data_IF_145830291364
#
_entry.id   IF_145830291364
#
_cell.length_a   1.000
_cell.length_b   1.000
_cell.length_c   1.000
_cell.angle_alpha   90.00
_cell.angle_beta   90.00
_cell.angle_gamma   90.00
#
_symmetry.space_group_name_H-M   'P 1'
#
loop_
_entity.id
_entity.type
_entity.pdbx_description
1 polymer ?
#
# COMPACT_ATOMS: atom_id res chain seq x y z
N UNK A 1 -14.87 3.70 -3.15
CA UNK A 1 -14.00 4.33 -3.59
C UNK A 1 -12.85 3.60 -2.85
N UNK A 2 -12.17 2.58 -2.93
CA UNK A 2 -10.53 2.30 -2.26
C UNK A 2 -10.21 3.59 -2.14
N UNK A 3 -9.64 3.70 -1.15
CA UNK A 3 -8.44 4.86 -0.30
C UNK A 3 -6.90 4.72 -1.49
N UNK A 4 -6.47 6.02 -2.02
CA UNK A 4 -5.64 5.93 -2.51
C UNK A 4 -4.61 5.47 -1.33
N UNK A 5 -3.26 4.70 -2.57
CA UNK A 5 -1.78 4.79 -1.47
C UNK A 5 -1.42 5.93 -0.50
N UNK A 6 -1.67 6.87 -1.60
CA UNK A 6 -0.79 8.21 -0.73
C UNK A 6 -2.08 8.25 0.23
N UNK A 7 -2.96 7.98 0.84
CA UNK A 7 -4.24 8.53 1.86
C UNK A 7 -3.69 7.51 2.78
N UNK A 8 -3.66 6.23 2.41
CA UNK A 8 -2.62 4.98 3.14
C UNK A 8 -1.93 5.20 3.67
N UNK A 9 -0.94 5.71 3.47
CA UNK A 9 0.82 5.98 3.38
C UNK A 9 0.78 7.27 4.78
N UNK A 10 -0.05 8.21 4.63
CA UNK A 10 -0.65 9.53 5.57
C UNK A 10 -1.43 8.72 6.59
N UNK A 11 -2.43 8.22 6.32
CA UNK A 11 -2.81 7.30 7.82
C UNK A 11 -1.41 6.76 8.74
N UNK A 12 -0.73 5.49 7.65
CA UNK A 12 0.02 5.31 8.68
C UNK A 12 1.04 6.05 9.89
N UNK A 13 1.53 7.44 8.76
CA UNK A 13 2.94 7.84 9.33
C UNK A 13 1.78 8.70 10.48
N UNK A 14 0.59 9.06 10.45
CA UNK A 14 -0.23 9.90 11.61
C UNK A 14 -0.77 8.64 12.58
N UNK A 15 -1.02 7.44 12.13
CA UNK A 15 -1.26 6.05 13.06
C UNK A 15 0.42 5.99 14.16
N UNK A 16 1.37 6.31 13.16
CA UNK A 16 2.78 5.69 14.30
C UNK A 16 2.87 7.06 14.99
N UNK A 17 3.03 7.98 14.51
CA UNK A 17 2.93 9.49 15.65
C UNK A 17 1.71 9.32 17.01
N UNK A 18 0.56 8.70 17.07
CA UNK A 18 -0.41 8.59 17.83
C UNK A 18 0.09 7.38 18.69
N UNK A 19 0.84 6.32 18.21
CA UNK A 19 1.23 5.36 18.91
C UNK A 19 2.22 5.42 19.84
N UNK A 20 3.68 6.69 19.34
CA UNK A 20 4.51 6.84 20.00
C UNK A 20 4.40 7.85 20.56
N UNK A 21 2.74 9.09 20.85
CA UNK A 21 2.69 9.72 21.74
C UNK A 21 1.82 9.77 22.83
N UNK A 22 1.70 8.74 23.02
CA UNK A 22 0.38 8.54 23.72
C UNK A 22 0.78 7.00 24.50
N UNK A 23 0.78 6.93 26.25
CA UNK A 23 0.25 6.48 27.14
C UNK A 23 -0.49 5.21 26.56
N UNK A 24 -1.47 5.21 26.24
CA UNK A 24 -2.58 4.00 25.40
C UNK A 24 -1.74 3.61 24.02
N UNK A 25 -1.00 4.03 23.36
CA UNK A 25 -0.79 4.01 22.26
C UNK A 25 -0.40 2.30 21.55
N UNK A 26 -0.33 1.68 22.74
CA UNK A 26 -0.35 -0.06 22.32
C UNK A 26 -1.79 -0.76 21.82
N UNK A 27 -2.64 0.26 22.23
CA UNK A 27 -4.26 -0.33 22.25
C UNK A 27 -4.26 0.17 20.71
N UNK A 28 -3.56 1.02 19.40
CA UNK A 28 -3.56 1.21 18.39
C UNK A 28 -3.38 0.44 17.12
N UNK A 29 -1.89 -0.40 18.17
CA UNK A 29 -1.08 -1.51 17.30
C UNK A 29 -1.91 -2.49 16.20
N UNK A 30 -2.71 -2.86 16.74
CA UNK A 30 -3.37 -3.81 15.77
C UNK A 30 -4.40 -3.15 14.74
N UNK A 31 -4.20 -2.04 14.48
CA UNK A 31 -5.19 -1.13 13.31
C UNK A 31 -4.14 -0.77 12.76
N UNK A 32 -2.97 -0.31 13.04
CA UNK A 32 -1.73 -0.12 12.81
C UNK A 32 -1.24 -1.25 11.11
N UNK A 33 -1.22 -2.81 11.96
CA UNK A 33 -1.01 -3.44 11.55
C UNK A 33 -1.86 -3.91 10.23
N UNK A 34 -3.16 -3.60 10.54
CA UNK A 34 -4.26 -3.68 9.30
C UNK A 34 -3.65 -2.90 8.10
N UNK A 35 -3.66 -1.65 8.84
CA UNK A 35 -3.23 -0.85 7.59
C UNK A 35 -2.15 -1.06 6.91
N UNK A 36 -0.81 -1.64 7.72
CA UNK A 36 0.26 -2.06 6.49
C UNK A 36 0.41 -3.16 5.98
N UNK A 37 -1.04 -3.59 6.17
CA UNK A 37 -1.40 -4.99 5.10
C UNK A 37 -1.87 -4.97 4.14
N UNK A 38 -2.62 -3.21 4.39
CA UNK A 38 -3.62 -3.00 3.38
C UNK A 38 -2.16 -2.26 2.23
N UNK A 39 -1.66 -1.48 2.29
CA UNK A 39 -0.55 -0.61 2.04
C UNK A 39 0.29 -1.66 1.19
N UNK A 40 0.68 -2.90 1.85
CA UNK A 40 1.18 -3.90 1.21
C UNK A 40 0.36 -4.85 -0.15
N UNK A 41 -0.68 -4.82 0.04
CA UNK A 41 -1.93 -5.78 -0.96
C UNK A 41 -1.96 -4.41 -2.48
N UNK A 42 -1.86 -2.86 -1.90
CA UNK A 42 -1.89 -2.48 -3.28
C UNK A 42 -0.31 -2.00 -3.70
N UNK A 43 0.61 -2.40 -3.29
CA UNK A 43 1.92 -2.28 -3.32
C UNK A 43 1.81 -3.31 -4.78
N UNK A 44 1.50 -4.48 -4.16
CA UNK A 44 2.17 -5.91 -4.64
C UNK A 44 0.83 -6.19 -6.23
N UNK A 45 -0.24 -5.69 -5.83
CA UNK A 45 -1.57 -4.98 -6.63
C UNK A 45 -1.16 -4.11 -8.30
N UNK A 46 -0.18 -3.63 -7.61
CA UNK A 46 0.79 -2.12 -8.86
C UNK A 46 1.83 -2.88 -9.55
N UNK A 47 2.97 -3.83 -8.90
CA UNK A 47 3.70 -4.13 -9.29
C UNK A 47 3.07 -5.20 -10.36
N UNK A 48 2.04 -5.94 -9.80
CA UNK A 48 1.66 -7.05 -10.81
C UNK A 48 1.03 -6.08 -12.14
N UNK A 49 0.29 -5.53 -12.07
CA UNK A 49 -0.11 -4.60 -13.30
C UNK A 49 0.75 -4.28 -13.84
N UNK A 50 1.65 -3.34 -13.67
CA UNK A 50 3.04 -3.30 -14.64
C UNK A 50 3.70 -4.36 -15.38
N UNK A 51 3.61 -5.61 -14.35
CA UNK A 51 4.41 -7.13 -14.80
C UNK A 51 3.71 -7.17 -16.48
N UNK A 52 2.47 -6.83 -15.81
CA UNK A 52 1.17 -7.08 -17.54
C UNK A 52 1.08 -6.13 -18.20
N UNK A 53 1.26 -4.89 -18.10
CA UNK A 53 1.73 -3.93 -19.07
C UNK A 53 3.46 -4.29 -19.68
N UNK A 54 4.45 -4.95 -19.39
CA UNK A 54 5.12 -4.88 -19.31
C UNK A 54 5.26 -5.79 -20.70
N UNK A 55 4.36 -6.85 -20.23
CA UNK A 55 4.60 -8.52 -21.31
C UNK A 55 3.64 -8.08 -22.24
N UNK A 56 2.74 -7.80 -22.25
CA UNK A 56 2.00 -6.69 -23.12
C UNK A 56 2.60 -5.95 -24.34
N UNK A 57 3.65 -5.16 -23.80
CA UNK A 57 3.99 -3.99 -24.72
C UNK A 57 5.50 -4.91 -25.22
N UNK A 58 5.71 -6.21 -24.81
CA UNK A 58 6.89 -6.58 -25.34
C UNK A 58 6.21 -7.82 -26.28
N UNK A 59 5.05 -8.30 -26.20
CA UNK A 59 4.23 -8.70 -27.07
C UNK A 59 3.60 -8.21 -28.37
N UNK A 60 3.28 -6.95 -27.96
CA UNK A 60 2.90 -6.01 -29.13
C UNK A 60 4.23 -5.64 -30.06
N UNK A 61 5.81 -5.58 -29.27
CA UNK A 61 7.14 -5.12 -30.07
C UNK A 61 7.56 -6.84 -30.86
N UNK A 62 7.26 -7.53 -30.24
CA UNK A 62 7.59 -8.87 -30.96
C UNK A 62 6.52 -9.31 -32.14
N UNK A 63 5.61 -8.91 -32.46
CA UNK A 63 4.61 -9.08 -33.55
C UNK A 63 4.96 -8.51 -34.89
N UNK A 64 6.38 -7.37 -34.94
CA UNK A 64 6.26 -5.80 -36.21
C UNK A 64 7.51 -6.33 -36.60
#
# INVERSE_FOLDING_TARGET
MAPSINRLLQARDAMLTIISSREDGARYVPIFLRLEKEIAAHKGTNEDYQRILQMAAERSSAAA
#
